data_IF_519706334709
#
_entry.id   IF_519706334709
#
_cell.length_a   1.000
_cell.length_b   1.000
_cell.length_c   1.000
_cell.angle_alpha   90.00
_cell.angle_beta   90.00
_cell.angle_gamma   90.00
#
_symmetry.space_group_name_H-M   'P 1'
#
loop_
_entity.id
_entity.type
_entity.pdbx_description
1 polymer ?
#
# COMPACT_ATOMS: atom_id res chain seq x y z
N UNK A 1 -7.88 12.24 20.08
CA UNK A 1 -6.96 13.01 20.20
C UNK A 1 -7.33 13.86 19.14
N UNK A 2 -6.98 15.29 19.12
CA UNK A 2 -6.90 16.20 17.62
C UNK A 2 -5.68 15.61 16.94
N UNK A 3 -5.37 15.77 15.62
CA UNK A 3 -4.47 15.88 15.10
C UNK A 3 -3.18 16.74 15.22
N UNK A 4 -1.88 15.93 15.38
CA UNK A 4 -0.50 16.33 15.83
C UNK A 4 0.47 16.50 14.43
N UNK A 5 1.46 17.30 14.73
CA UNK A 5 2.70 17.06 13.95
C UNK A 5 3.81 17.37 14.27
N UNK A 6 4.76 16.91 14.32
CA UNK A 6 6.21 16.80 15.13
C UNK A 6 7.19 16.78 13.89
N UNK A 7 8.56 17.53 14.01
CA UNK A 7 9.56 17.70 12.86
C UNK A 7 10.28 16.60 13.26
N UNK A 8 10.77 15.73 12.03
CA UNK A 8 12.06 15.02 12.40
C UNK A 8 13.44 14.88 11.54
N UNK A 9 14.19 14.19 12.03
CA UNK A 9 15.67 14.48 11.50
C UNK A 9 15.71 14.74 9.92
N UNK A 10 16.61 15.54 9.72
CA UNK A 10 16.62 15.37 8.08
C UNK A 10 15.63 15.77 7.44
N UNK A 11 14.92 17.05 8.03
CA UNK A 11 13.91 17.85 7.54
C UNK A 11 12.50 17.29 7.16
N UNK A 12 12.74 16.25 7.79
CA UNK A 12 11.29 15.21 7.42
C UNK A 12 9.90 15.92 8.33
N UNK A 13 9.01 15.53 8.23
CA UNK A 13 8.01 15.79 9.39
C UNK A 13 7.23 14.58 9.38
N UNK A 14 6.27 14.25 11.20
CA UNK A 14 5.80 12.80 11.22
C UNK A 14 4.24 13.97 11.82
N UNK A 15 3.02 13.42 10.69
CA UNK A 15 1.78 13.67 11.19
C UNK A 15 1.16 12.90 11.69
N UNK A 16 -0.07 12.86 12.09
CA UNK A 16 -0.56 11.34 13.26
C UNK A 16 -2.17 12.47 13.78
N UNK A 17 -3.04 11.28 13.28
CA UNK A 17 -3.85 11.82 13.79
C UNK A 17 -5.09 10.00 13.96
N UNK A 18 -5.36 9.82 14.80
CA UNK A 18 -6.09 8.25 15.07
C UNK A 18 -4.97 7.22 14.98
N UNK A 19 -5.18 6.17 13.65
CA UNK A 19 -4.34 5.14 13.03
C UNK A 19 -3.93 6.43 11.92
N UNK A 20 -3.89 7.10 11.61
CA UNK A 20 -2.70 7.27 10.53
C UNK A 20 -1.75 8.38 11.02
N UNK A 21 -0.75 7.60 10.34
CA UNK A 21 1.06 8.31 10.72
C UNK A 21 1.65 8.39 9.61
N UNK A 22 2.07 9.75 9.50
CA UNK A 22 2.51 9.77 7.82
C UNK A 22 4.18 10.31 8.28
N UNK A 23 4.88 10.03 7.41
CA UNK A 23 6.33 10.03 7.55
C UNK A 23 6.22 10.95 6.18
N UNK A 24 6.75 12.15 6.07
CA UNK A 24 6.44 13.20 5.19
C UNK A 24 8.15 13.94 4.99
N UNK A 25 8.87 14.23 3.64
CA UNK A 25 10.02 14.82 3.33
C UNK A 25 10.27 15.36 1.88
N UNK A 26 10.38 16.23 1.99
CA UNK A 26 10.43 16.90 0.74
C UNK A 26 11.45 17.78 -0.25
N UNK A 27 12.34 17.77 -1.26
CA UNK A 27 13.22 18.32 -1.55
C UNK A 27 12.98 19.57 -2.71
N UNK A 28 13.54 20.75 -2.37
CA UNK A 28 13.51 22.02 -2.84
C UNK A 28 13.37 22.92 -2.41
N UNK A 29 13.03 24.08 -2.84
CA UNK A 29 14.05 25.60 -2.14
C UNK A 29 12.99 25.60 -0.88
N UNK A 30 13.76 26.00 0.29
CA UNK A 30 12.89 25.83 1.50
C UNK A 30 11.84 26.72 1.61
N UNK A 31 11.47 28.07 1.30
CA UNK A 31 10.32 28.58 1.28
C UNK A 31 9.19 27.86 1.06
N UNK A 32 9.28 26.99 -0.63
CA UNK A 32 8.27 26.08 -0.91
C UNK A 32 8.27 24.76 -0.29
N UNK A 33 9.06 24.11 0.21
CA UNK A 33 9.19 23.27 1.44
C UNK A 33 8.02 23.13 2.01
N UNK A 34 8.58 24.69 3.15
CA UNK A 34 7.89 25.06 4.35
C UNK A 34 6.71 25.35 4.21
N UNK A 35 6.25 26.20 2.60
CA UNK A 35 4.79 26.22 1.98
C UNK A 35 4.00 25.02 2.20
N UNK A 36 4.93 23.84 1.30
CA UNK A 36 4.15 22.85 0.82
C UNK A 36 3.33 22.24 2.42
N UNK A 37 4.13 22.32 3.38
CA UNK A 37 4.27 21.62 4.42
C UNK A 37 3.24 22.34 5.20
N UNK A 38 2.80 23.60 5.42
CA UNK A 38 1.76 24.29 5.85
C UNK A 38 0.57 23.81 5.28
N UNK A 39 0.44 23.83 4.45
CA UNK A 39 -0.93 23.19 3.10
C UNK A 39 -1.46 21.82 2.98
N UNK A 40 0.18 20.79 3.72
CA UNK A 40 -0.19 19.50 3.83
C UNK A 40 -0.51 19.33 5.11
N UNK A 41 -0.59 20.19 5.99
CA UNK A 41 -1.36 20.35 7.00
C UNK A 41 -2.51 20.77 7.32
N UNK A 42 -3.16 21.79 6.73
CA UNK A 42 -4.27 22.24 6.36
C UNK A 42 -5.37 21.07 5.98
N UNK A 43 -4.78 20.24 4.97
CA UNK A 43 -5.72 19.05 4.49
C UNK A 43 -5.62 18.10 5.67
N UNK A 44 -4.35 17.69 6.12
CA UNK A 44 -4.51 16.42 7.08
C UNK A 44 -5.66 16.68 8.01
N UNK A 45 -5.45 17.52 8.55
CA UNK A 45 -6.68 18.21 9.96
C UNK A 45 -8.04 17.45 9.61
N UNK A 46 -8.03 17.63 8.07
CA UNK A 46 -10.01 16.76 7.70
C UNK A 46 -9.56 15.96 7.86
N UNK A 47 -9.12 15.15 6.85
CA UNK A 47 -8.57 13.56 6.38
C UNK A 47 -9.83 12.92 7.42
N UNK A 48 -9.36 12.70 8.82
CA UNK A 48 -9.84 11.20 9.65
C UNK A 48 -11.15 11.70 9.49
N UNK A 49 -11.69 12.90 9.80
CA UNK A 49 -13.08 13.68 9.83
C UNK A 49 -13.70 12.94 8.42
N UNK A 50 -13.33 13.05 7.43
CA UNK A 50 -13.69 12.84 6.15
C UNK A 50 -14.01 11.32 5.82
N UNK A 51 -13.33 10.80 6.40
CA UNK A 51 -12.85 9.35 6.35
C UNK A 51 -14.11 8.66 7.19
N UNK A 52 -14.15 9.41 8.49
CA UNK A 52 -15.57 8.76 9.72
C UNK A 52 -17.09 9.20 9.46
N UNK A 53 -16.74 10.06 8.41
CA UNK A 53 -18.38 10.71 7.69
C UNK A 53 -18.91 9.69 7.02
N UNK A 54 -17.55 8.87 5.92
CA UNK A 54 -18.21 8.09 4.89
C UNK A 54 -18.05 6.21 5.42
N UNK A 55 -17.25 5.75 6.38
CA UNK A 55 -16.60 4.98 7.19
C UNK A 55 -17.90 3.60 7.01
N UNK A 56 -18.75 4.15 7.64
CA UNK A 56 -20.40 2.81 6.47
C UNK A 56 -19.90 2.38 5.45
N UNK A 57 -20.29 3.24 4.37
CA UNK A 57 -20.00 3.05 3.13
C UNK A 57 -18.42 2.34 2.89
N UNK A 58 -17.56 3.00 3.29
CA UNK A 58 -16.23 2.62 3.19
C UNK A 58 -15.79 1.20 3.39
N UNK A 59 -16.66 0.44 4.38
CA UNK A 59 -16.79 -1.14 4.49
C UNK A 59 -17.43 -2.18 3.90
N UNK A 60 -18.41 -1.06 3.11
CA UNK A 60 -19.18 -1.98 2.08
C UNK A 60 -18.01 -2.53 1.02
N UNK A 61 -18.43 -3.73 0.66
CA UNK A 61 -17.84 -4.12 -0.75
C UNK A 61 -18.10 -3.49 -1.94
N UNK A 62 -16.79 -3.49 -2.50
CA UNK A 62 -16.87 -2.73 -4.25
C UNK A 62 -17.66 -3.62 -5.11
N UNK A 63 -18.83 -2.97 -5.37
CA UNK A 63 -19.83 -3.28 -6.14
C UNK A 63 -19.61 -2.08 -7.62
N UNK A 64 -20.02 -3.28 -8.82
CA UNK A 64 -19.48 -2.24 -10.06
C UNK A 64 -21.01 -1.38 -10.19
N UNK A 65 -20.39 -0.20 -10.58
CA UNK A 65 -21.39 1.32 -10.86
C UNK A 65 -21.09 2.05 -10.30
N UNK A 66 -21.33 3.35 -10.30
CA UNK A 66 -21.03 4.45 -9.80
C UNK A 66 -20.84 4.62 -8.64
N UNK A 67 -19.51 5.48 -8.29
CA UNK A 67 -19.33 5.46 -6.90
C UNK A 67 -19.93 6.53 -5.62
N UNK A 68 -20.55 5.94 -4.93
CA UNK A 68 -21.41 6.46 -4.21
C UNK A 68 -20.70 7.47 -2.84
N UNK A 69 -19.47 7.54 -2.74
CA UNK A 69 -18.28 8.56 -2.21
C UNK A 69 -18.35 9.63 -2.50
N UNK A 70 -18.39 10.95 -1.61
CA UNK A 70 -18.08 12.25 -2.33
C UNK A 70 -16.61 12.66 -1.86
N UNK A 71 -16.20 12.13 -0.66
CA UNK A 71 -15.03 12.58 -0.04
C UNK A 71 -13.59 12.49 -1.02
N UNK A 72 -12.74 13.10 -1.35
CA UNK A 72 -11.68 12.91 -2.22
C UNK A 72 -11.05 11.97 -2.05
N UNK A 73 -10.51 11.71 -1.20
CA UNK A 73 -9.56 10.41 -0.33
C UNK A 73 -10.74 8.84 -0.28
N UNK A 74 -11.87 9.48 -0.19
CA UNK A 74 -12.97 7.85 0.41
C UNK A 74 -13.05 7.49 -1.72
N UNK A 75 -13.15 8.66 -2.68
CA UNK A 75 -13.68 8.44 -4.03
C UNK A 75 -12.02 7.49 -4.73
N UNK A 76 -10.72 8.10 -4.16
CA UNK A 76 -9.31 7.16 -5.15
C UNK A 76 -9.93 6.06 -4.29
N UNK A 77 -9.51 6.02 -2.57
CA UNK A 77 -10.33 4.00 -2.30
C UNK A 77 -10.56 3.71 -3.18
N UNK A 78 -12.28 3.95 -3.14
CA UNK A 78 -13.34 2.82 -4.32
C UNK A 78 -12.65 2.94 -5.71
N UNK A 79 -12.58 3.80 -6.33
CA UNK A 79 -11.73 3.76 -7.50
C UNK A 79 -10.45 2.63 -7.90
N UNK A 80 -9.73 2.69 -7.01
CA UNK A 80 -8.46 1.97 -6.40
C UNK A 80 -8.80 0.65 -6.49
N UNK A 81 -9.91 -0.16 -5.59
CA UNK A 81 -10.57 -1.20 -5.61
C UNK A 81 -11.34 -1.69 -6.63
N UNK A 82 -12.24 -0.54 -7.30
CA UNK A 82 -13.19 -1.30 -8.36
C UNK A 82 -11.95 -1.85 -9.28
N UNK A 83 -12.98 -2.53 -9.70
CA UNK A 83 -12.96 -3.79 -11.04
C UNK A 83 -12.01 -4.62 -10.79
N UNK A 84 -11.55 -4.54 -9.80
CA UNK A 84 -10.45 -5.54 -9.18
C UNK A 84 -10.54 -6.96 -9.81
N UNK A 85 -9.93 -8.15 -10.02
CA UNK A 85 -10.31 -9.28 -10.33
C UNK A 85 -10.42 -10.39 -8.71
N UNK A 86 -11.07 -10.25 -7.80
CA UNK A 86 -11.08 -10.26 -6.62
C UNK A 86 -12.62 -10.99 -6.50
N UNK A 87 -12.89 -11.81 -5.45
CA UNK A 87 -14.45 -11.85 -5.45
C UNK A 87 -14.91 -10.80 -3.87
N UNK A 88 -14.10 -10.02 -3.10
CA UNK A 88 -14.47 -9.65 -2.40
C UNK A 88 -13.11 -8.25 -2.05
N UNK A 89 -13.54 -7.29 -2.47
CA UNK A 89 -12.68 -6.07 -1.47
C UNK A 89 -13.44 -4.69 -0.87
N UNK A 90 -13.25 -4.41 -0.10
CA UNK A 90 -14.00 -2.94 0.55
C UNK A 90 -12.49 -1.98 -0.29
N UNK A 91 -12.94 -0.52 0.17
CA UNK A 91 -12.36 0.60 -0.48
C UNK A 91 -11.29 0.46 0.72
N UNK A 92 -11.70 -0.02 2.36
CA UNK A 92 -10.49 0.11 3.24
C UNK A 92 -8.97 -0.62 2.52
N UNK A 93 -8.98 -1.22 1.65
CA UNK A 93 -7.96 -1.93 0.79
C UNK A 93 -6.80 -0.78 0.61
N UNK A 94 -7.17 0.13 0.39
CA UNK A 94 -6.68 1.26 -0.34
C UNK A 94 -6.64 2.89 0.58
N UNK A 95 -6.32 2.52 1.95
CA UNK A 95 -6.77 3.63 2.99
C UNK A 95 -5.59 4.56 3.19
N UNK A 96 -4.28 4.00 3.24
CA UNK A 96 -3.28 4.24 3.55
C UNK A 96 -2.36 4.97 2.70
N UNK A 97 -2.62 4.41 0.79
CA UNK A 97 -2.10 4.80 -0.08
C UNK A 97 -2.67 6.02 -0.52
N UNK A 98 -4.53 6.08 -0.35
CA UNK A 98 -5.29 7.27 -0.98
C UNK A 98 -4.97 8.53 0.22
N UNK A 99 -4.88 8.13 1.52
CA UNK A 99 -4.44 9.43 2.56
C UNK A 99 -3.25 9.74 2.12
N UNK A 100 -2.17 8.74 2.30
CA UNK A 100 -0.89 9.46 1.47
C UNK A 100 -0.75 10.29 -0.20
N UNK A 101 -1.30 9.99 -1.20
CA UNK A 101 -1.53 10.34 -2.10
C UNK A 101 -2.23 11.78 -1.82
N UNK A 102 -3.42 11.87 -0.79
CA UNK A 102 -4.01 13.23 -0.84
C UNK A 102 -3.27 14.25 -0.22
N UNK A 103 -2.14 13.69 0.85
CA UNK A 103 -1.55 14.78 1.43
C UNK A 103 -0.38 15.37 0.72
N UNK A 104 0.39 14.52 -0.70
CA UNK A 104 1.15 14.52 -1.72
C UNK A 104 0.69 15.50 -2.50
N UNK A 105 -0.22 15.91 -2.82
CA UNK A 105 -0.71 17.28 -3.52
C UNK A 105 -0.39 17.97 -2.81
N UNK A 106 -0.40 18.69 -1.93
CA UNK A 106 0.30 19.72 -1.61
C UNK A 106 1.64 20.18 -1.67
N UNK A 107 2.62 19.19 -2.12
CA UNK A 107 3.74 19.25 -2.67
C UNK A 107 3.57 19.55 -4.31
N UNK A 108 2.66 19.30 -5.29
CA UNK A 108 2.85 19.84 -6.66
C UNK A 108 2.59 21.07 -7.12
N UNK A 109 3.71 21.83 -6.21
CA UNK A 109 3.92 23.02 -6.70
C UNK A 109 5.33 23.55 -7.24
N UNK A 110 5.32 24.85 -7.84
CA UNK A 110 6.34 25.25 -8.32
C UNK A 110 7.72 25.40 -7.50
N UNK A 111 8.51 24.54 -8.15
CA UNK A 111 10.01 24.41 -7.63
C UNK A 111 10.43 23.46 -6.91
N UNK A 112 9.32 22.19 -6.17
CA UNK A 112 9.56 21.39 -5.96
C UNK A 112 10.30 19.89 -6.96
N UNK A 113 11.02 19.65 -5.96
CA UNK A 113 12.16 18.69 -6.86
C UNK A 113 11.77 17.22 -6.50
N UNK A 114 11.11 16.77 -5.39
CA UNK A 114 10.77 15.57 -5.37
C UNK A 114 10.15 15.70 -4.04
N UNK A 115 9.40 14.68 -4.14
CA UNK A 115 8.24 14.70 -2.42
C UNK A 115 8.66 13.28 -2.18
N UNK A 116 7.86 13.00 -0.82
CA UNK A 116 6.73 11.85 -0.57
C UNK A 116 6.34 11.80 0.69
N UNK A 117 4.61 10.75 0.77
CA UNK A 117 4.32 10.77 2.15
C UNK A 117 4.63 9.23 2.08
N UNK A 118 4.62 8.79 3.54
CA UNK A 118 4.72 7.11 3.88
C UNK A 118 3.65 7.45 5.02
N UNK A 119 3.04 6.69 4.49
CA UNK A 119 2.13 6.13 5.09
C UNK A 119 1.75 4.52 6.35
N UNK A 120 3.29 4.42 6.59
CA UNK A 120 3.98 3.31 6.98
C UNK A 120 4.52 2.54 6.09
N UNK A 121 3.76 1.29 5.10
CA UNK A 121 4.19 0.39 4.03
C UNK A 121 4.21 1.81 2.66
N UNK A 122 3.12 2.38 2.53
CA UNK A 122 2.38 3.11 1.33
C UNK A 122 2.60 4.53 1.11
N UNK A 123 3.41 4.50 0.27
CA UNK A 123 4.07 5.81 -0.20
C UNK A 123 3.48 6.42 -1.66
N UNK A 124 3.39 7.63 -1.26
CA UNK A 124 2.70 7.90 -2.81
C UNK A 124 4.03 9.07 -3.09
N UNK A 125 4.34 9.52 -4.39
CA UNK A 125 5.60 10.20 -4.57
C UNK A 125 5.54 11.01 -5.41
N UNK A 126 6.21 11.93 -5.61
CA UNK A 126 6.22 13.36 -6.17
C UNK A 126 7.37 13.30 -7.33
N UNK A 127 8.12 13.20 -8.19
CA UNK A 127 9.04 13.15 -9.12
C UNK A 127 9.06 14.14 -9.96
N UNK A 128 10.04 15.61 -10.14
CA UNK A 128 10.12 16.09 -11.57
C UNK A 128 11.42 15.72 -12.38
N UNK A 129 11.10 15.96 -13.29
CA UNK A 129 12.37 15.38 -14.09
C UNK A 129 13.56 15.49 -13.57
N UNK A 130 14.40 14.35 -14.13
CA UNK A 130 15.28 14.37 -13.76
C UNK A 130 15.54 14.21 -12.08
N UNK A 131 14.83 14.19 -11.42
CA UNK A 131 15.00 13.22 -9.92
C UNK A 131 14.77 11.58 -9.64
N UNK A 132 14.73 11.34 -8.91
CA UNK A 132 14.83 9.58 -8.13
C UNK A 132 14.81 9.57 -7.12
N UNK A 133 13.43 8.46 -6.47
CA UNK A 133 14.19 8.24 -5.18
C UNK A 133 14.46 6.45 -5.33
N UNK A 134 15.39 6.32 -4.23
CA UNK A 134 15.92 4.74 -3.87
C UNK A 134 14.97 4.53 -2.45
N UNK A 135 14.12 3.32 -3.05
CA UNK A 135 12.91 2.61 -1.64
C UNK A 135 14.00 1.38 -1.24
N UNK A 136 13.90 1.78 0.02
CA UNK A 136 14.46 0.24 0.79
C UNK A 136 12.98 -0.67 0.73
N UNK A 137 13.82 -2.27 0.43
CA UNK A 137 12.48 -3.21 0.67
C UNK A 137 13.06 -4.08 2.13
N UNK A 138 12.04 -4.06 3.08
CA UNK A 138 12.52 -5.11 4.08
C UNK A 138 11.04 -5.69 3.78
N UNK A 139 11.38 -7.52 3.67
CA UNK A 139 10.64 -8.06 3.38
C UNK A 139 10.08 -8.84 5.19
N UNK A 140 11.18 -9.15 5.91
CA UNK A 140 10.79 -9.35 6.92
C UNK A 140 10.64 -8.55 8.00
N UNK A 141 9.63 -7.61 8.20
CA UNK A 141 9.45 -6.67 9.46
C UNK A 141 9.86 -7.22 11.09
N UNK A 142 9.88 -8.47 11.01
CA UNK A 142 10.19 -8.74 12.45
C UNK A 142 11.44 -8.83 12.70
N UNK A 143 12.13 -9.23 11.78
CA UNK A 143 13.81 -9.33 12.39
C UNK A 143 13.57 -8.06 13.89
N UNK A 144 14.65 -8.67 14.08
CA UNK A 144 15.01 -7.57 15.85
C UNK A 144 16.40 -6.86 14.96
N UNK A 145 16.74 -6.55 14.08
CA UNK A 145 17.23 -5.82 13.38
C UNK A 145 16.86 -6.15 11.87
N UNK A 146 15.83 -5.11 11.00
CA UNK A 146 15.31 -4.93 10.20
C UNK A 146 16.70 -4.89 9.32
N UNK A 147 17.11 -5.28 8.35
CA UNK A 147 17.97 -4.61 7.24
C UNK A 147 17.27 -4.67 5.64
N UNK A 148 17.74 -3.70 5.08
CA UNK A 148 17.27 -3.78 3.71
C UNK A 148 17.70 -4.99 2.96
N UNK A 149 16.37 -5.94 2.65
CA UNK A 149 16.66 -6.75 1.46
C UNK A 149 16.63 -6.40 0.12
N UNK A 150 16.53 -5.57 -0.21
CA UNK A 150 16.71 -4.88 -1.47
C UNK A 150 16.64 -3.53 -1.66
N UNK A 151 16.70 -3.20 -2.67
CA UNK A 151 16.01 -1.74 -2.88
C UNK A 151 15.56 -1.46 -4.60
N UNK A 152 14.32 -0.89 -4.66
CA UNK A 152 14.45 -0.72 -5.84
C UNK A 152 14.11 1.44 -6.12
N UNK A 153 15.03 1.74 -7.73
CA UNK A 153 15.11 2.51 -7.85
C UNK A 153 13.72 2.97 -8.98
N UNK A 154 13.37 4.40 -8.24
CA UNK A 154 12.00 5.34 -9.15
C UNK A 154 12.85 6.02 -10.01
N UNK A 155 12.66 6.30 -11.48
CA UNK A 155 13.50 7.83 -12.21
C UNK A 155 12.30 8.43 -11.90
N UNK A 156 11.93 10.01 -12.21
CA UNK A 156 10.98 10.24 -12.90
C UNK A 156 10.53 10.07 -13.98
N UNK A 157 10.92 9.53 -15.24
CA UNK A 157 10.67 9.16 -16.62
C UNK A 157 9.84 7.48 -16.35
N UNK A 158 9.68 7.11 -14.79
CA UNK A 158 8.67 5.97 -14.70
C UNK A 158 7.55 6.36 -14.62
N UNK A 159 6.82 5.38 -14.75
CA UNK A 159 5.11 5.59 -14.52
C UNK A 159 4.61 5.78 -13.03
N UNK A 160 5.48 5.07 -12.20
CA UNK A 160 5.68 4.71 -11.01
C UNK A 160 5.84 5.93 -9.90
N UNK A 161 4.07 5.90 -9.37
CA UNK A 161 3.84 7.05 -8.34
C UNK A 161 3.63 6.35 -7.29
N UNK A 162 3.17 5.23 -7.16
CA UNK A 162 2.68 4.91 -5.57
C UNK A 162 3.29 3.14 -5.28
N UNK A 163 3.76 3.23 -4.35
CA UNK A 163 4.52 1.86 -3.47
C UNK A 163 3.69 1.77 -2.48
N UNK A 164 3.38 0.47 -2.13
CA UNK A 164 2.56 0.00 -1.61
C UNK A 164 3.10 -0.99 -0.57
N UNK A 165 3.19 -1.87 0.39
CA UNK A 165 3.64 -3.36 0.69
C UNK A 165 1.97 -3.70 1.95
N UNK A 166 2.19 -4.96 1.49
CA UNK A 166 1.03 -6.04 2.04
C UNK A 166 1.52 -7.32 2.53
N UNK A 167 0.63 -8.10 3.26
CA UNK A 167 1.34 -9.50 4.39
C UNK A 167 0.49 -9.60 5.78
N UNK A 168 0.75 -10.75 6.01
CA UNK A 168 -0.12 -11.58 7.27
C UNK A 168 0.28 -10.77 8.76
N UNK A 169 1.64 -10.65 8.68
CA UNK A 169 2.87 -9.88 9.50
C UNK A 169 2.52 -8.75 9.77
N UNK A 170 1.88 -7.64 9.07
CA UNK A 170 1.58 -6.42 9.11
C UNK A 170 0.97 -6.01 9.54
N UNK A 171 0.51 -4.47 9.70
CA UNK A 171 -0.68 -3.81 10.36
C UNK A 171 -1.91 -4.28 10.09
N UNK A 172 -2.28 -4.66 8.77
CA UNK A 172 -3.39 -5.20 8.22
C UNK A 172 -3.82 -6.40 8.26
N UNK A 173 -5.00 -7.01 8.42
CA UNK A 173 -5.03 -8.51 8.44
C UNK A 173 -4.99 -8.92 6.90
N UNK A 174 -4.52 -9.96 6.81
CA UNK A 174 -4.45 -10.89 5.39
C UNK A 174 -5.22 -12.12 5.73
N UNK A 175 -5.77 -12.43 4.29
CA UNK A 175 -6.35 -13.53 3.77
C UNK A 175 -5.35 -14.36 3.48
N UNK A 176 -3.74 -13.99 2.64
CA UNK A 176 -3.10 -14.56 2.13
C UNK A 176 -1.60 -15.22 3.61
N UNK A 177 -0.71 -16.14 3.15
CA UNK A 177 0.78 -16.23 4.22
C UNK A 177 1.62 -15.60 2.89
N UNK A 178 1.52 -14.46 2.62
CA UNK A 178 2.92 -14.29 1.97
C UNK A 178 3.67 -13.14 3.40
N UNK A 179 4.56 -13.05 3.47
CA UNK A 179 5.13 -12.26 4.54
C UNK A 179 5.40 -10.79 4.40
N UNK A 180 5.71 -10.24 2.98
CA UNK A 180 5.37 -8.87 2.38
C UNK A 180 4.99 -9.24 1.14
N UNK A 181 4.28 -9.02 0.07
CA UNK A 181 4.31 -8.33 -1.06
C UNK A 181 4.41 -6.61 -0.95
N UNK A 182 5.42 -6.29 -2.13
CA UNK A 182 5.37 -4.52 -2.26
C UNK A 182 4.99 -4.68 -4.17
N UNK A 183 4.35 -3.39 -4.46
CA UNK A 183 3.80 -3.27 -5.34
C UNK A 183 4.23 -1.98 -6.38
N UNK A 184 4.50 -1.53 -7.15
CA UNK A 184 4.52 -0.28 -7.97
C UNK A 184 3.37 -0.17 -8.35
N UNK A 185 2.81 1.02 -8.88
CA UNK A 185 1.95 1.25 -9.17
C UNK A 185 2.00 2.64 -9.63
N UNK A 186 0.76 3.38 -10.71
CA UNK A 186 0.81 4.37 -11.02
C UNK A 186 0.39 5.57 -9.97
N UNK A 187 -0.42 4.66 -9.30
CA UNK A 187 -0.71 5.75 -7.50
C UNK A 187 -0.71 4.97 -6.57
N UNK A 188 -0.54 5.87 -5.40
CA UNK A 188 -0.45 4.92 -4.24
C UNK A 188 -1.70 4.65 -3.67
N UNK A 189 -2.86 4.55 -4.31
CA UNK A 189 -3.99 3.95 -4.08
C UNK A 189 -4.57 2.67 -4.47
N UNK A 190 -3.82 2.95 -5.71
CA UNK A 190 -3.85 1.74 -7.33
C UNK A 190 -2.62 0.39 -6.14
N UNK A 191 -1.67 0.97 -5.85
CA UNK A 191 -0.37 0.26 -5.00
C UNK A 191 -0.75 -0.69 -3.85
N UNK A 192 -2.02 -0.10 -3.20
CA UNK A 192 -2.45 -0.41 -1.89
C UNK A 192 -3.40 -1.43 -1.92
N UNK A 193 -4.28 -0.92 -2.54
CA UNK A 193 -5.65 -2.26 -3.27
C UNK A 193 -4.80 -3.43 -3.63
N UNK A 194 -4.32 -3.00 -4.71
CA UNK A 194 -3.08 -3.91 -5.26
C UNK A 194 -2.32 -5.00 -4.67
N UNK A 195 -1.52 -4.74 -3.99
CA UNK A 195 -0.50 -5.26 -2.60
C UNK A 195 -1.55 -6.27 -1.94
N UNK A 196 -2.72 -5.72 -1.61
CA UNK A 196 -3.50 -6.88 -0.50
C UNK A 196 -4.31 -8.02 -1.10
N UNK A 197 -4.71 -7.34 -2.73
CA UNK A 197 -5.26 -8.84 -3.42
C UNK A 197 -4.20 -9.54 -3.45
N UNK A 198 -2.76 -9.03 -4.07
CA UNK A 198 -1.98 -10.13 -4.54
C UNK A 198 -1.13 -10.86 -3.34
N UNK A 199 -1.15 -10.58 -2.33
CA UNK A 199 -0.67 -10.87 -0.73
C UNK A 199 -1.82 -12.05 -0.31
N UNK A 200 -3.21 -11.63 -0.49
CA UNK A 200 -4.10 -12.69 -0.06
C UNK A 200 -4.28 -13.89 -1.64
N UNK A 201 -3.44 -13.53 -2.62
CA UNK A 201 -3.51 -14.51 -3.46
C UNK A 201 -2.02 -15.40 -3.28
N UNK A 202 -1.41 -14.94 -2.58
CA UNK A 202 -0.19 -16.01 -1.76
C UNK A 202 -1.24 -16.71 -0.68
N UNK A 203 -1.66 -18.31 -1.25
CA UNK A 203 -2.06 -18.96 -0.28
C UNK A 203 -1.89 -20.53 -0.73
N UNK A 204 -1.81 -21.69 -0.24
CA UNK A 204 -1.45 -22.48 -0.30
C UNK A 204 -2.50 -22.89 -0.86
N UNK A 205 -2.81 -24.11 -1.50
CA UNK A 205 -4.06 -25.50 -2.38
C UNK A 205 -4.66 -25.99 -0.96
N UNK A 206 -3.67 -26.96 -0.40
CA UNK A 206 -3.77 -27.99 0.19
C UNK A 206 -4.69 -26.81 2.08
N UNK A 207 -5.54 -28.01 2.23
CA UNK A 207 -6.32 -27.43 4.26
C UNK A 207 -5.18 -26.77 4.86
N UNK A 208 -5.82 -25.74 5.47
CA UNK A 208 -5.21 -25.15 7.08
C UNK A 208 -4.06 -26.14 7.81
N UNK A 209 -5.42 -26.99 8.31
CA UNK A 209 -5.37 -27.75 9.19
C UNK A 209 -4.55 -29.34 8.73
N UNK A 210 -4.07 -29.14 7.22
CA UNK A 210 -3.13 -30.01 7.45
C UNK A 210 -1.33 -29.31 7.22
N UNK A 211 -1.40 -28.35 6.88
CA UNK A 211 0.03 -27.49 6.99
C UNK A 211 -0.03 -26.82 7.93
N UNK A 212 -0.70 -26.90 9.58
CA UNK A 212 -0.86 -25.94 11.19
C UNK A 212 -1.30 -24.54 10.42
N UNK A 213 -1.19 -24.32 9.47
CA UNK A 213 -1.94 -22.34 9.60
C UNK A 213 -3.37 -22.30 10.54
N UNK A 214 -2.91 -21.09 11.13
CA UNK A 214 -3.97 -20.79 11.97
C UNK A 214 -5.19 -19.56 11.34
N UNK A 215 -6.17 -19.72 11.27
CA UNK A 215 -7.22 -18.41 10.92
C UNK A 215 -8.20 -18.37 11.65
N UNK A 216 -8.48 -16.78 11.91
CA UNK A 216 -9.20 -16.52 13.06
C UNK A 216 -10.23 -15.56 12.22
N UNK A 217 -12.27 -15.67 11.94
CA UNK A 217 -12.48 -14.19 11.88
C UNK A 217 -12.16 -12.72 11.88
N UNK A 218 -11.89 -12.13 11.07
CA UNK A 218 -11.64 -10.68 11.37
C UNK A 218 -12.42 -10.22 12.39
N UNK A 219 -13.62 -10.20 12.48
CA UNK A 219 -14.45 -9.86 13.33
C UNK A 219 -14.25 -10.03 15.14
N UNK A 220 -13.08 -10.99 14.82
CA UNK A 220 -13.23 -11.71 16.43
C UNK A 220 -11.69 -11.17 16.51
N UNK A 221 -11.22 -10.29 15.96
CA UNK A 221 -10.07 -9.61 15.90
C UNK A 221 -10.23 -8.17 16.22
N UNK A 222 -11.05 -7.63 15.57
CA UNK A 222 -11.11 -6.58 15.35
C UNK A 222 -12.89 -6.66 15.32
N UNK A 223 -13.34 -6.05 16.71
CA UNK A 223 -15.25 -5.67 16.02
C UNK A 223 -15.82 -5.46 15.47
N UNK A 224 -14.88 -3.99 14.25
CA UNK A 224 -15.38 -3.30 13.65
C UNK A 224 -14.98 -3.65 12.32
N UNK A 225 -14.26 -4.75 11.98
CA UNK A 225 -13.54 -5.23 10.48
C UNK A 225 -14.48 -4.80 9.35
N UNK A 226 -13.82 -4.69 8.61
CA UNK A 226 -14.55 -4.29 7.23
C UNK A 226 -14.31 -5.74 6.38
N UNK A 227 -13.77 -7.04 7.02
CA UNK A 227 -13.58 -8.08 6.14
C UNK A 227 -14.32 -9.31 7.17
N UNK A 228 -15.15 -8.86 8.21
CA UNK A 228 -16.35 -9.39 8.95
C UNK A 228 -16.10 -10.84 8.92
N UNK A 229 -16.75 -11.99 9.01
CA UNK A 229 -16.25 -13.06 9.47
C UNK A 229 -14.89 -13.88 8.70
N UNK A 230 -14.58 -13.27 7.44
CA UNK A 230 -13.21 -13.58 6.83
C UNK A 230 -12.39 -14.23 7.57
N UNK A 231 -11.83 -15.51 7.09
CA UNK A 231 -11.10 -16.08 7.87
C UNK A 231 -9.66 -15.16 7.60
N UNK A 232 -8.93 -14.48 8.06
CA UNK A 232 -7.63 -13.89 8.30
C UNK A 232 -6.51 -14.78 8.88
N UNK A 233 -5.10 -14.41 8.71
CA UNK A 233 -4.00 -15.56 8.61
C UNK A 233 -3.74 -14.79 10.42
N UNK A 234 -3.66 -15.82 11.02
CA UNK A 234 -2.87 -15.41 12.64
C UNK A 234 -1.86 -15.69 12.99
N UNK A 235 -1.29 -17.23 12.33
CA UNK A 235 -0.18 -17.82 12.48
C UNK A 235 0.00 -18.87 11.05
N UNK A 236 1.09 -18.57 10.81
CA UNK A 236 1.96 -19.62 9.33
C UNK A 236 3.12 -20.53 10.00
N UNK A 237 3.18 -21.84 10.62
CA UNK A 237 4.32 -22.28 10.85
C UNK A 237 5.30 -22.47 9.68
N UNK A 238 6.33 -23.11 9.66
CA UNK A 238 7.34 -23.22 8.65
C UNK A 238 6.95 -24.58 7.91
N UNK A 239 6.89 -23.83 6.46
CA UNK A 239 6.03 -24.46 5.20
C UNK A 239 7.50 -25.38 4.89
N UNK A 240 7.15 -26.48 3.81
CA UNK A 240 7.78 -27.20 3.01
C UNK A 240 8.05 -26.38 1.71
N UNK A 241 9.18 -26.16 1.47
CA UNK A 241 9.79 -25.30 0.54
C UNK A 241 8.69 -25.05 -1.17
N UNK A 242 8.45 -26.31 -1.21
CA UNK A 242 7.36 -26.52 -2.43
C UNK A 242 6.25 -26.00 -2.04
N UNK A 243 5.66 -26.16 -0.85
CA UNK A 243 4.36 -25.41 -0.64
C UNK A 243 4.42 -23.86 -0.98
N UNK A 244 5.57 -23.29 -0.14
CA UNK A 244 5.58 -21.94 -0.02
C UNK A 244 6.04 -21.64 -1.69
N UNK A 245 6.44 -22.37 -2.08
CA UNK A 245 6.79 -22.12 -3.75
C UNK A 245 5.45 -22.12 -4.81
N UNK A 246 4.79 -22.51 -4.33
CA UNK A 246 2.96 -22.69 -4.99
C UNK A 246 2.44 -22.02 -4.67
N UNK A 247 2.33 -21.17 -3.47
CA UNK A 247 1.69 -20.16 -3.06
C UNK A 247 2.31 -18.85 -3.65
N UNK A 248 3.41 -18.85 -3.59
CA UNK A 248 4.08 -17.14 -4.46
C UNK A 248 3.57 -17.51 -5.61
N UNK A 249 3.98 -18.72 -6.57
CA UNK A 249 3.23 -18.87 -8.19
C UNK A 249 1.69 -18.42 -8.07
N UNK A 250 1.10 -18.49 -7.17
CA UNK A 250 -0.55 -17.94 -7.18
C UNK A 250 -0.21 -16.60 -7.04
N UNK A 251 0.07 -15.73 -6.13
CA UNK A 251 0.57 -14.71 -5.79
C UNK A 251 1.16 -13.65 -7.41
N UNK A 252 1.69 -14.33 -7.99
CA UNK A 252 2.86 -13.97 -9.10
C UNK A 252 1.45 -13.75 -10.08
N UNK A 253 0.73 -15.22 -10.26
CA UNK A 253 -0.28 -15.17 -11.02
C UNK A 253 -1.27 -14.01 -11.26
N UNK A 254 -1.49 -13.47 -9.83
CA UNK A 254 -2.59 -12.53 -9.78
C UNK A 254 -1.36 -11.65 -9.57
N UNK A 255 -0.15 -11.12 -9.62
CA UNK A 255 0.16 -9.44 -9.86
C UNK A 255 0.33 -9.95 -11.71
N UNK A 256 0.79 -10.46 -11.95
CA UNK A 256 0.55 -10.65 -13.42
C UNK A 256 -0.98 -10.12 -14.30
N UNK A 257 -1.87 -10.77 -13.81
CA UNK A 257 -2.72 -10.31 -14.00
C UNK A 257 -3.19 -8.82 -14.20
N UNK A 258 -3.34 -8.15 -12.63
CA UNK A 258 -3.15 -7.10 -12.39
C UNK A 258 -2.04 -6.05 -13.61
N UNK A 259 -0.66 -6.46 -13.88
CA UNK A 259 -0.45 -5.90 -14.71
C UNK A 259 -0.46 -5.61 -16.10
N UNK A 260 -1.01 -7.29 -16.66
CA UNK A 260 -1.76 -7.19 -17.81
C UNK A 260 -2.86 -6.26 -18.39
N UNK A 261 -3.48 -6.05 -16.91
CA UNK A 261 -4.59 -4.82 -16.71
C UNK A 261 -4.28 -3.24 -16.58
N UNK A 262 -2.99 -3.23 -16.48
CA UNK A 262 -2.33 -1.91 -16.46
C UNK A 262 -2.26 -1.38 -15.27
N UNK A 263 -2.82 -2.13 -14.11
CA UNK A 263 -3.09 -1.94 -12.31
C UNK A 263 -2.15 -1.70 -12.05
N UNK A 264 -0.77 -2.39 -12.32
CA UNK A 264 0.44 -2.45 -11.65
C UNK A 264 1.54 -2.54 -12.58
N UNK A 265 3.08 -2.03 -12.54
CA UNK A 265 4.23 -1.98 -13.14
C UNK A 265 5.01 -3.07 -12.64
N UNK A 266 5.40 -3.45 -11.45
CA UNK A 266 6.45 -4.54 -10.66
C UNK A 266 5.38 -4.59 -9.30
N UNK A 267 6.02 -6.01 -9.34
CA UNK A 267 5.78 -6.36 -7.77
C UNK A 267 7.11 -6.75 -7.29
N UNK A 268 7.23 -7.32 -6.11
CA UNK A 268 8.42 -8.78 -4.93
C UNK A 268 6.81 -9.05 -4.39
N UNK A 269 7.34 -10.15 -4.30
CA UNK A 269 6.66 -10.94 -3.18
C UNK A 269 7.47 -11.73 -2.70
N UNK A 270 7.46 -12.12 -0.95
CA UNK A 270 7.88 -12.73 -0.45
C UNK A 270 7.45 -13.45 0.97
N UNK A 271 7.91 -14.98 1.13
CA UNK A 271 7.09 -16.31 2.07
C UNK A 271 8.25 -16.93 2.51
N UNK A 272 8.42 -17.13 3.39
CA UNK A 272 9.31 -17.82 4.01
C UNK A 272 10.80 -17.92 3.67
N UNK A 273 11.42 -16.65 3.31
CA UNK A 273 12.58 -16.81 2.90
C UNK A 273 12.90 -16.87 1.57
N UNK A 274 11.91 -17.20 0.73
CA UNK A 274 11.82 -17.40 -0.68
C UNK A 274 11.15 -16.03 -1.24
N UNK A 275 11.51 -15.48 -2.24
CA UNK A 275 11.52 -13.87 -3.14
C UNK A 275 11.39 -14.26 -4.65
N UNK A 276 10.19 -13.89 -5.28
CA UNK A 276 9.77 -13.89 -6.19
C UNK A 276 9.63 -11.95 -6.87
N UNK A 277 9.85 -11.73 -8.09
CA UNK A 277 10.31 -10.34 -8.50
C UNK A 277 9.22 -10.12 -10.52
N UNK A 278 8.04 -9.68 -10.82
CA UNK A 278 7.57 -9.24 -11.40
C UNK A 278 8.29 -7.90 -11.88
N UNK A 279 8.86 -8.52 -12.81
CA UNK A 279 9.74 -6.81 -13.48
C UNK A 279 8.62 -5.99 -14.26
N UNK A 280 8.79 -5.06 -14.56
CA UNK A 280 8.21 -3.98 -15.22
C UNK A 280 8.05 -4.95 -16.39
N UNK A 281 6.76 -4.60 -17.29
CA UNK A 281 6.60 -5.12 -18.79
C UNK A 281 7.25 -3.92 -20.00
N UNK A 282 8.36 -4.60 -20.66
CA UNK A 282 8.55 -4.08 -21.57
C UNK A 282 7.84 -3.04 -22.80
N UNK A 283 6.72 -3.18 -22.46
CA UNK A 283 5.49 -2.66 -23.22
C UNK A 283 5.02 -0.75 -22.33
N UNK A 284 5.97 -0.67 -21.55
CA UNK A 284 6.46 0.33 -21.07
C UNK A 284 7.17 1.28 -22.16
N UNK A 285 6.65 2.02 -22.87
CA UNK A 285 7.61 3.40 -23.44
C UNK A 285 8.59 3.68 -23.00
N UNK A 286 9.97 3.27 -22.45
CA UNK A 286 11.23 4.22 -22.54
C UNK A 286 10.82 5.16 -23.19
N UNK A 287 10.54 6.25 -22.22
CA UNK A 287 10.72 7.63 -23.85
C UNK A 287 12.30 7.53 -23.63
N UNK A 288 12.29 7.61 -25.11
CA UNK A 288 13.17 7.87 -26.19
C UNK A 288 13.89 9.64 -25.84
#
# INVERSE_FOLDING_TARGET
MGPIRKALPGGRLHFAHGPIELVIGADGPAPSVAAAHEAAWVVFQSVLKGLVAELPALRQPVVAGPCPLQGPVARRMWAACSGLPTDFITPMAAVAGAVAQEILAAYETAGMTRAFVNNGGDIALLLTPGSRWRIGLVADITRCRPSLDGSLVVDSHDPVRGVATSGWRGRSHSLGIADSVTVLAATAAEADAAATIVANAVNPQQPDHELGIERAPASSLSDDSDLGERAVTIHVPPLPPEITATALAHGVKMAQTLQRAGRIHAAVLACQGQLLTIEPSDALPRAA
#
